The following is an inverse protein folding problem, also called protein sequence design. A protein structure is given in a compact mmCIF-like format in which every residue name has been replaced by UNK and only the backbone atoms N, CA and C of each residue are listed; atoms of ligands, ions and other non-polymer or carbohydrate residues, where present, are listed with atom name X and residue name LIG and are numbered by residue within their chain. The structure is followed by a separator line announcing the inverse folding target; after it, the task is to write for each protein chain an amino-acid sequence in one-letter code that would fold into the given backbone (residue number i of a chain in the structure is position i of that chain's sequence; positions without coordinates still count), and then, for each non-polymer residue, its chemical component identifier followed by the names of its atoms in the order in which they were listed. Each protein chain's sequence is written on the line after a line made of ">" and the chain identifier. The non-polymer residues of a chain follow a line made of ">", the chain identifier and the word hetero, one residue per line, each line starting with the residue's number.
data_IF_425687631512
#
_entry.id   IF_425687631512
#
_cell.length_a   1.000
_cell.length_b   1.000
_cell.length_c   1.000
_cell.angle_alpha   90.00
_cell.angle_beta   90.00
_cell.angle_gamma   90.00
#
_symmetry.space_group_name_H-M   'P 1'
#
loop_
_entity.id
_entity.type
_entity.pdbx_description
1 polymer ?
#
# COMPACT_ATOMS: atom_id res chain seq x y z
N UNK A 1 -3.24 -13.96 -40.06
CA UNK A 1 -2.17 -13.81 -39.18
C UNK A 1 -2.73 -12.51 -37.57
N UNK A 2 -3.26 -13.74 -36.81
CA UNK A 2 -4.27 -13.01 -35.78
C UNK A 2 -3.44 -11.92 -34.89
N UNK A 3 -3.55 -10.56 -35.14
CA UNK A 3 -2.86 -9.31 -34.19
C UNK A 3 -3.40 -9.40 -33.26
N UNK A 4 -4.28 -9.99 -32.94
CA UNK A 4 -4.82 -9.99 -31.64
C UNK A 4 -4.02 -10.95 -30.50
N UNK A 5 -3.35 -12.45 -30.38
CA UNK A 5 -2.63 -12.83 -29.58
C UNK A 5 -0.95 -12.08 -29.33
N UNK A 6 -0.70 -11.46 -30.47
CA UNK A 6 0.74 -10.90 -29.66
C UNK A 6 0.00 -9.26 -28.71
N UNK A 7 -1.14 -8.99 -29.48
CA UNK A 7 -1.57 -7.63 -28.64
C UNK A 7 -2.01 -8.19 -26.94
N UNK A 8 -3.09 -9.12 -26.91
CA UNK A 8 -3.01 -9.52 -26.05
C UNK A 8 -1.71 -10.15 -24.74
N UNK A 9 -0.51 -10.92 -25.20
CA UNK A 9 0.85 -11.27 -24.66
C UNK A 9 1.09 -9.48 -24.46
N UNK A 10 1.17 -8.88 -24.78
CA UNK A 10 1.64 -7.43 -24.64
C UNK A 10 0.93 -6.58 -23.70
N UNK A 11 -0.65 -6.76 -23.76
CA UNK A 11 -1.15 -6.00 -22.26
C UNK A 11 -0.92 -6.76 -20.93
N UNK A 12 -0.65 -8.20 -21.35
CA UNK A 12 -0.40 -8.63 -20.27
C UNK A 12 1.29 -8.76 -19.41
N UNK A 13 2.28 -8.08 -20.19
CA UNK A 13 3.46 -7.99 -19.95
C UNK A 13 3.54 -6.25 -19.37
N UNK A 14 2.47 -5.58 -20.03
CA UNK A 14 2.13 -4.23 -19.49
C UNK A 14 1.64 -4.30 -18.13
N UNK A 15 1.03 -5.71 -17.86
CA UNK A 15 0.16 -4.95 -16.39
C UNK A 15 1.06 -6.00 -15.45
N UNK A 16 1.85 -6.51 -16.06
CA UNK A 16 2.99 -8.01 -15.04
C UNK A 16 4.09 -6.48 -14.67
N UNK A 17 4.40 -5.90 -15.54
CA UNK A 17 5.67 -5.11 -15.30
C UNK A 17 5.53 -3.38 -14.22
N UNK A 18 3.66 -3.29 -14.61
CA UNK A 18 2.99 -2.20 -13.29
C UNK A 18 2.86 -3.12 -12.33
N UNK A 19 2.40 -4.35 -12.08
CA UNK A 19 2.42 -4.81 -10.61
C UNK A 19 3.40 -4.43 -10.36
N UNK A 20 4.99 -5.09 -10.76
CA UNK A 20 6.35 -5.26 -10.04
C UNK A 20 6.95 -3.50 -9.78
N UNK A 21 6.24 -2.71 -10.48
CA UNK A 21 6.48 -1.54 -10.82
C UNK A 21 6.05 -0.83 -9.43
N UNK A 22 5.05 -0.99 -8.87
CA UNK A 22 4.19 -0.46 -7.96
C UNK A 22 4.23 -1.60 -6.59
N UNK A 23 5.06 -2.65 -6.66
CA UNK A 23 5.70 -3.67 -5.88
C UNK A 23 6.72 -3.06 -5.14
N UNK A 24 7.33 -3.07 -5.86
CA UNK A 24 9.18 -2.38 -5.87
C UNK A 24 9.46 -0.84 -5.34
N UNK A 25 8.75 0.19 -5.96
CA UNK A 25 8.26 1.66 -4.99
C UNK A 25 7.45 1.39 -4.03
N UNK A 26 7.07 0.60 -3.72
CA UNK A 26 6.20 0.38 -2.10
C UNK A 26 7.32 -0.32 -0.70
N UNK A 27 7.92 -1.42 -1.71
CA UNK A 27 8.93 -1.69 -0.74
C UNK A 27 10.33 -0.71 -0.74
N UNK A 28 10.47 0.04 -1.56
CA UNK A 28 11.33 1.22 -1.63
C UNK A 28 10.96 2.35 -0.39
N UNK A 29 9.86 2.37 -0.47
CA UNK A 29 9.14 3.40 0.51
C UNK A 29 9.16 2.35 2.33
N UNK A 30 9.05 1.60 2.02
CA UNK A 30 9.00 0.87 3.42
C UNK A 30 10.04 0.39 3.91
N UNK A 31 11.28 0.05 3.46
CA UNK A 31 12.84 0.27 3.43
C UNK A 31 13.08 1.18 3.74
N UNK A 32 12.82 2.29 3.14
CA UNK A 32 13.09 3.90 3.72
C UNK A 32 12.97 4.08 4.81
N UNK A 33 11.53 3.64 5.57
CA UNK A 33 10.53 3.63 6.51
C UNK A 33 11.10 2.93 8.16
N UNK A 34 11.48 1.62 7.63
CA UNK A 34 12.56 0.60 8.47
C UNK A 34 13.30 1.37 8.66
N UNK A 35 14.17 1.84 7.85
CA UNK A 35 16.17 2.27 8.02
C UNK A 35 16.08 2.86 8.83
N UNK A 36 15.16 4.57 9.15
CA UNK A 36 14.95 5.43 9.38
C UNK A 36 14.13 6.28 10.33
N UNK A 37 12.99 5.04 10.62
CA UNK A 37 11.67 5.59 11.28
C UNK A 37 11.84 5.27 12.21
N UNK A 38 10.29 5.91 13.22
CA UNK A 38 10.87 5.30 14.78
C UNK A 38 9.51 4.76 14.89
N UNK A 39 8.81 3.85 15.57
CA UNK A 39 8.21 3.35 15.88
C UNK A 39 7.71 3.60 17.39
N UNK A 40 6.32 3.88 17.08
CA UNK A 40 5.02 4.85 18.29
C UNK A 40 4.24 3.41 18.31
N UNK A 41 3.27 4.23 19.79
CA UNK A 41 2.32 3.48 19.72
C UNK A 41 0.94 4.70 19.29
N UNK A 42 0.12 4.36 18.51
CA UNK A 42 -0.55 5.16 17.93
C UNK A 42 -2.49 4.82 18.19
N UNK A 43 -3.22 5.73 18.12
CA UNK A 43 -4.71 5.61 18.14
C UNK A 43 -5.13 6.10 17.04
N UNK A 44 -6.56 5.46 16.20
CA UNK A 44 -7.27 6.27 15.21
C UNK A 44 -8.33 7.02 15.87
N UNK A 45 -8.26 8.39 16.08
CA UNK A 45 -8.86 9.65 16.59
C UNK A 45 -9.90 10.06 15.39
N UNK A 46 -9.78 9.39 13.91
CA UNK A 46 -10.86 10.03 12.97
C UNK A 46 -10.50 8.95 11.95
N UNK A 47 -12.02 8.92 10.64
CA UNK A 47 -11.71 8.00 9.39
C UNK A 47 -11.99 9.29 8.86
N UNK A 48 -11.04 10.30 8.29
CA UNK A 48 -11.43 10.85 6.59
C UNK A 48 -11.83 10.29 5.65
N UNK A 49 -12.96 10.75 4.67
CA UNK A 49 -13.88 9.98 3.51
C UNK A 49 -13.27 10.98 2.80
N UNK A 50 -13.12 10.83 1.37
CA UNK A 50 -12.70 11.31 0.43
C UNK A 50 -13.84 11.08 -1.31
N UNK A 51 -14.73 11.27 -1.28
CA UNK A 51 -15.52 10.65 -2.23
C UNK A 51 -15.03 10.58 -4.09
N UNK A 52 -15.01 9.45 -4.16
CA UNK A 52 -14.18 9.55 -6.28
C UNK A 52 -15.33 9.42 -6.83
N UNK A 53 -15.03 9.17 -8.08
CA UNK A 53 -15.26 9.07 -9.20
C UNK A 53 -16.51 7.91 -8.84
N UNK A 54 -18.35 7.57 -9.38
CA UNK A 54 -18.83 7.14 -9.18
C UNK A 54 -19.18 6.86 -8.15
N UNK A 55 -19.70 7.78 -7.35
CA UNK A 55 -20.50 7.21 -5.78
C UNK A 55 -19.26 6.52 -5.20
N UNK A 56 -18.33 6.02 -5.46
CA UNK A 56 -17.42 5.34 -4.37
C UNK A 56 -16.84 6.60 -3.12
N UNK A 57 -16.80 6.35 -1.80
CA UNK A 57 -16.19 6.78 -1.33
C UNK A 57 -14.63 5.73 -0.70
N UNK A 58 -13.94 6.57 -0.23
CA UNK A 58 -13.17 6.16 0.34
C UNK A 58 -12.52 6.65 1.67
N UNK A 59 -12.20 5.66 2.65
CA UNK A 59 -11.97 6.05 4.08
C UNK A 59 -10.34 5.97 3.89
N UNK A 60 -9.88 6.88 5.21
CA UNK A 60 -8.36 7.18 5.40
C UNK A 60 -8.48 7.18 6.55
N UNK A 61 -7.70 6.50 7.38
CA UNK A 61 -7.56 6.88 8.81
C UNK A 61 -6.79 8.05 9.66
N UNK A 62 -7.06 8.68 10.69
CA UNK A 62 -5.89 9.77 11.33
C UNK A 62 -5.82 9.11 12.47
N UNK A 63 -4.30 8.88 12.72
CA UNK A 63 -3.51 8.41 13.83
C UNK A 63 -3.28 9.58 14.86
N UNK A 64 -3.79 9.39 15.94
CA UNK A 64 -2.72 10.68 17.02
C UNK A 64 -1.49 9.72 17.33
N UNK A 65 -0.26 9.98 17.74
CA UNK A 65 0.64 9.18 18.43
C UNK A 65 1.75 10.56 19.49
N UNK A 66 2.43 10.03 19.85
CA UNK A 66 3.61 10.74 20.14
C UNK A 66 4.84 10.47 19.95
N UNK A 67 5.39 11.79 19.16
CA UNK A 67 6.97 11.28 18.56
C UNK A 67 7.78 10.80 19.71
N UNK A 68 8.97 11.08 19.48
CA UNK A 68 10.26 10.32 20.66
C UNK A 68 10.53 12.11 21.52
N UNK A 69 10.06 12.88 20.97
CA UNK A 69 10.43 14.28 21.45
C UNK A 69 8.93 14.75 22.56
N UNK A 70 8.33 13.49 22.76
CA UNK A 70 6.69 14.02 23.16
C UNK A 70 5.83 15.04 22.80
N UNK A 71 6.16 15.22 21.44
CA UNK A 71 5.19 15.91 20.70
C UNK A 71 4.00 15.54 20.28
N UNK A 72 2.62 15.32 20.63
CA UNK A 72 1.92 15.06 20.11
C UNK A 72 1.05 14.84 18.60
N UNK A 73 1.31 14.21 17.67
CA UNK A 73 0.89 14.50 16.31
C UNK A 73 -0.09 13.44 15.65
N UNK A 74 -1.00 14.72 14.90
CA UNK A 74 -1.85 13.80 13.77
C UNK A 74 -1.53 13.83 12.81
N UNK A 75 -1.63 12.39 12.18
CA UNK A 75 -1.12 12.00 10.94
C UNK A 75 -2.23 11.48 9.89
N UNK A 76 -2.16 11.20 8.46
CA UNK A 76 -2.83 10.29 8.13
C UNK A 76 -2.54 9.04 7.91
N UNK A 77 -3.29 8.17 7.96
CA UNK A 77 -2.19 6.66 7.88
C UNK A 77 -2.36 6.36 5.73
N UNK A 78 -1.52 5.48 5.27
CA UNK A 78 -1.22 5.31 4.28
C UNK A 78 -2.61 4.23 3.37
N UNK A 79 -3.38 3.23 4.12
CA UNK A 79 -4.23 2.28 4.15
C UNK A 79 -5.68 3.29 3.75
N UNK A 80 -6.43 2.79 2.62
CA UNK A 80 -7.46 3.27 1.99
C UNK A 80 -8.65 2.08 2.37
N UNK A 81 -9.63 2.26 2.24
CA UNK A 81 -10.68 1.11 2.46
C UNK A 81 -12.07 1.86 2.16
N UNK A 82 -12.85 1.10 1.85
CA UNK A 82 -14.55 1.41 1.96
C UNK A 82 -15.36 1.23 2.68
N UNK A 83 -14.88 0.88 3.98
CA UNK A 83 -15.30 0.89 5.21
C UNK A 83 -14.05 1.98 5.98
N UNK A 84 -15.02 2.76 7.07
CA UNK A 84 -14.60 3.71 7.87
C UNK A 84 -13.71 3.01 9.43
N UNK A 85 -12.75 3.19 9.60
CA UNK A 85 -11.80 2.69 10.63
C UNK A 85 -12.18 2.79 11.62
N UNK A 86 -12.45 1.98 12.52
CA UNK A 86 -13.00 2.01 14.10
C UNK A 86 -12.00 3.08 15.04
N UNK A 87 -12.75 4.24 15.42
CA UNK A 87 -12.11 5.23 16.47
C UNK A 87 -11.87 4.59 17.72
N UNK A 88 -10.32 5.05 18.33
CA UNK A 88 -10.00 4.43 19.75
C UNK A 88 -9.53 3.18 19.82
N UNK A 89 -9.14 2.77 18.38
CA UNK A 89 -8.60 1.32 18.09
C UNK A 89 -7.10 1.60 18.21
N UNK A 90 -6.15 0.92 18.67
CA UNK A 90 -4.67 0.94 18.85
C UNK A 90 -4.06 0.62 17.57
N UNK A 91 -3.15 0.70 17.14
CA UNK A 91 -2.19 1.19 16.22
C UNK A 91 -0.72 0.70 16.31
N UNK A 92 0.14 0.29 15.58
CA UNK A 92 1.59 0.13 16.12
C UNK A 92 1.71 1.31 14.41
N UNK A 93 2.22 1.87 14.75
CA UNK A 93 2.87 2.58 13.60
C UNK A 93 4.56 2.99 13.43
N UNK A 94 5.16 3.16 12.04
CA UNK A 94 6.03 3.83 12.12
C UNK A 94 6.29 5.24 11.41
N UNK A 95 7.00 6.37 11.88
CA UNK A 95 6.81 7.61 11.52
C UNK A 95 8.20 7.91 11.26
N UNK A 96 8.58 9.34 9.98
CA UNK A 96 9.70 9.56 10.06
C UNK A 96 9.99 10.95 11.08
N UNK A 97 11.16 10.93 11.50
CA UNK A 97 11.74 11.62 12.38
C UNK A 97 11.78 12.91 12.03
N UNK A 98 12.63 13.07 10.93
CA UNK A 98 12.41 14.66 9.99
C UNK A 98 11.20 15.03 9.90
N UNK A 99 10.01 14.09 9.08
CA UNK A 99 8.77 14.71 8.52
C UNK A 99 7.54 13.59 9.40
N UNK A 100 7.48 13.90 10.78
CA UNK A 100 6.34 12.97 11.74
C UNK A 100 5.12 12.36 10.95
N UNK A 101 4.93 13.53 10.20
CA UNK A 101 3.45 13.80 9.61
C UNK A 101 3.22 12.30 8.56
N UNK A 102 4.29 11.86 8.08
CA UNK A 102 4.86 10.49 7.28
C UNK A 102 4.75 9.17 8.03
N UNK A 103 3.71 8.49 8.36
CA UNK A 103 3.60 7.09 8.83
C UNK A 103 2.93 5.95 8.00
N UNK A 104 3.97 5.10 8.73
CA UNK A 104 3.24 3.86 8.43
C UNK A 104 2.79 2.60 9.43
N UNK A 105 1.49 2.40 9.07
CA UNK A 105 0.76 1.36 10.20
C UNK A 105 1.24 -0.36 9.43
N UNK A 106 2.15 -0.75 10.64
CA UNK A 106 2.43 -1.90 10.06
C UNK A 106 1.37 -3.25 11.25
N UNK A 107 0.92 -2.50 12.05
CA UNK A 107 0.45 -3.51 13.09
C UNK A 107 -1.12 -2.85 13.43
N UNK A 108 -2.17 -3.28 13.21
CA UNK A 108 -3.38 -3.16 13.65
C UNK A 108 -4.84 -2.51 12.54
N UNK A 109 -5.62 -1.97 13.19
CA UNK A 109 -6.75 -1.70 12.04
C UNK A 109 -6.12 -0.63 10.92
N UNK A 110 -6.22 -0.56 9.81
CA UNK A 110 -4.86 0.16 8.80
C UNK A 110 -3.91 -0.05 8.39
N UNK A 111 -3.45 -0.95 8.69
CA UNK A 111 -2.30 -1.73 7.81
C UNK A 111 -2.49 -1.73 6.33
N UNK A 112 -1.85 -1.35 5.57
CA UNK A 112 -1.82 -1.02 4.28
C UNK A 112 -1.48 -2.39 3.74
N UNK A 113 -1.71 -2.62 2.52
CA UNK A 113 -1.37 -3.88 1.79
C UNK A 113 -0.46 -4.22 1.29
N UNK A 114 0.49 -5.13 2.02
CA UNK A 114 1.98 -5.51 2.04
C UNK A 114 2.53 -5.50 0.98
N UNK A 115 3.86 -5.02 0.72
CA UNK A 115 4.48 -4.97 -0.55
C UNK A 115 4.82 -6.28 -0.96
N UNK A 116 4.79 -7.40 -0.27
CA UNK A 116 4.43 -9.17 -0.59
C UNK A 116 3.61 -9.20 -1.99
N UNK A 117 2.47 -8.91 -1.35
CA UNK A 117 1.57 -8.98 -2.21
C UNK A 117 1.09 -8.95 -3.45
N UNK A 118 1.90 -7.71 -3.67
CA UNK A 118 1.86 -7.00 -4.87
C UNK A 118 2.89 -7.63 -5.47
N UNK A 119 4.32 -7.88 -5.15
CA UNK A 119 5.44 -8.91 -5.60
C UNK A 119 4.64 -10.14 -6.05
N UNK A 120 4.19 -10.84 -4.80
CA UNK A 120 3.74 -12.41 -5.63
C UNK A 120 2.33 -12.41 -6.55
N UNK A 121 1.58 -11.42 -6.85
CA UNK A 121 0.57 -11.36 -7.59
C UNK A 121 1.19 -10.72 -8.66
N UNK A 122 2.09 -10.07 -9.12
CA UNK A 122 3.07 -9.54 -10.38
C UNK A 122 4.19 -10.75 -10.96
N UNK A 123 4.77 -11.56 -10.09
CA UNK A 123 5.74 -12.66 -10.21
C UNK A 123 4.70 -13.80 -10.72
N UNK A 124 3.54 -14.09 -10.01
CA UNK A 124 2.48 -14.92 -10.15
C UNK A 124 2.25 -14.85 -11.75
N UNK A 125 1.53 -13.72 -12.36
CA UNK A 125 1.19 -13.10 -13.58
C UNK A 125 2.31 -13.32 -14.34
N UNK A 126 3.62 -12.95 -14.23
CA UNK A 126 4.34 -13.16 -15.50
C UNK A 126 4.73 -14.66 -15.36
N UNK A 127 4.88 -15.97 -14.47
CA UNK A 127 5.49 -17.20 -14.16
C UNK A 127 3.97 -17.43 -15.59
N UNK A 128 2.94 -17.11 -15.19
CA UNK A 128 1.24 -17.86 -15.95
C UNK A 128 1.70 -17.79 -17.38
N UNK A 129 2.07 -16.13 -18.00
CA UNK A 129 2.08 -15.66 -19.38
C UNK A 129 3.12 -16.58 -19.56
N UNK A 130 4.58 -16.53 -19.17
CA UNK A 130 5.60 -17.21 -19.79
C UNK A 130 5.55 -18.67 -19.78
N UNK A 131 4.66 -19.46 -18.81
CA UNK A 131 4.17 -21.18 -19.14
C UNK A 131 3.44 -21.31 -19.99
N UNK A 132 2.23 -20.57 -20.55
CA UNK A 132 1.22 -20.85 -21.20
C UNK A 132 1.99 -20.14 -22.71
N UNK A 133 2.77 -19.21 -23.10
CA UNK A 133 3.54 -19.40 -24.00
C UNK A 133 4.55 -19.96 -25.04
N UNK A 134 4.97 -20.59 -23.69
CA UNK A 134 6.21 -21.75 -23.84
C UNK A 134 5.72 -22.97 -24.32
N UNK A 135 3.98 -23.42 -23.75
CA UNK A 135 3.08 -24.66 -24.10
C UNK A 135 2.66 -24.43 -25.47
N UNK A 136 2.36 -23.07 -25.86
CA UNK A 136 1.93 -23.03 -27.30
C UNK A 136 2.77 -22.54 -28.48
N UNK A 137 4.42 -22.89 -27.99
CA UNK A 137 5.17 -22.65 -29.21
C UNK A 137 5.64 -23.98 -29.32
#
# INVERSE_FOLDING_TARGET
>A
MDIVAPVAVLVWVAVALLCIGAGLRRALRSERLRRAGVEAAGTIVESQFRSGVGGLVWFRPVVSFRTATGQRILARGPARRRAAFPRGAPVLIRYRPDKPTIIEIFDGPGEGPSPAGYLFTGALLLVVLVTLTATTA
#
